data_IF_526411569330
#
_entry.id   IF_526411569330
#
_cell.length_a   1.000
_cell.length_b   1.000
_cell.length_c   1.000
_cell.angle_alpha   90.00
_cell.angle_beta   90.00
_cell.angle_gamma   90.00
#
_symmetry.space_group_name_H-M   'P 1'
#
loop_
_entity.id
_entity.type
_entity.pdbx_description
1 polymer ?
#
# COMPACT_ATOMS: atom_id res chain seq x y z
N UNK A 1 -10.76 2.49 -7.50
CA UNK A 1 -10.94 1.32 -6.13
C UNK A 1 -9.58 0.54 -6.52
N UNK A 2 -9.10 1.31 -5.21
CA UNK A 2 -7.98 0.23 -4.79
C UNK A 2 -8.18 -1.72 -4.66
N UNK A 3 -9.13 -2.60 -5.56
CA UNK A 3 -9.61 -3.47 -5.02
C UNK A 3 -9.75 -3.59 -3.46
N UNK A 4 -10.24 -2.99 -3.00
CA UNK A 4 -11.33 -2.68 -1.54
C UNK A 4 -12.63 -3.16 -1.91
N UNK A 5 -13.41 -3.75 -0.88
CA UNK A 5 -14.34 -4.39 -0.99
C UNK A 5 -15.44 -3.16 -0.59
N UNK A 6 -16.15 -2.47 -1.21
CA UNK A 6 -16.97 -1.45 -1.14
C UNK A 6 -18.13 -1.06 0.22
N UNK A 7 -18.45 -2.67 0.56
CA UNK A 7 -19.88 -2.65 1.91
C UNK A 7 -19.06 -3.28 2.94
N UNK A 8 -18.02 -3.96 2.89
CA UNK A 8 -17.08 -4.51 4.11
C UNK A 8 -16.67 -2.85 5.01
N UNK A 9 -16.36 -2.98 6.07
CA UNK A 9 -15.53 -2.16 7.16
C UNK A 9 -14.48 -2.22 6.75
N UNK A 10 -13.48 -1.34 7.23
CA UNK A 10 -11.97 -1.80 7.41
C UNK A 10 -11.55 -2.56 7.97
N UNK A 11 -12.20 -3.29 9.09
CA UNK A 11 -11.92 -4.02 9.75
C UNK A 11 -11.46 -5.39 9.03
N UNK A 12 -12.84 -5.75 8.12
CA UNK A 12 -12.90 -6.51 7.21
C UNK A 12 -11.79 -6.74 6.25
N UNK A 13 -12.12 -5.74 5.42
CA UNK A 13 -10.95 -5.46 4.27
C UNK A 13 -9.61 -6.22 4.96
N UNK A 14 -9.31 -5.64 5.94
CA UNK A 14 -7.76 -6.05 6.33
C UNK A 14 -7.48 -7.65 7.02
N UNK A 15 -8.85 -8.51 7.14
CA UNK A 15 -8.87 -9.38 7.75
C UNK A 15 -8.83 -10.36 6.25
N UNK A 16 -8.97 -9.49 5.28
CA UNK A 16 -8.29 -10.60 4.04
C UNK A 16 -7.27 -10.82 3.95
N UNK A 17 -6.07 -9.62 3.66
CA UNK A 17 -5.15 -9.79 4.43
C UNK A 17 -4.25 -10.61 4.98
N UNK A 18 -5.19 -10.83 5.80
CA UNK A 18 -4.20 -11.85 6.99
C UNK A 18 -5.33 -13.04 7.01
N UNK A 19 -5.78 -13.18 6.06
CA UNK A 19 -6.05 -14.71 6.09
C UNK A 19 -5.84 -15.57 6.38
N UNK A 20 -4.45 -15.97 5.66
CA UNK A 20 -3.33 -16.87 5.62
C UNK A 20 -2.19 -17.09 6.68
N UNK A 21 -2.99 -16.17 7.37
CA UNK A 21 -1.55 -16.00 8.60
C UNK A 21 -1.87 -16.92 9.50
N UNK A 22 -0.97 -17.72 10.16
CA UNK A 22 -1.35 -18.59 11.21
C UNK A 22 -1.24 -17.79 12.33
N UNK A 23 -1.85 -16.77 13.33
CA UNK A 23 -1.34 -16.27 14.42
C UNK A 23 -3.15 -16.04 14.72
N UNK A 24 -2.99 -15.75 16.28
CA UNK A 24 -4.34 -15.97 17.20
C UNK A 24 -5.17 -14.55 16.54
N UNK A 25 -6.41 -14.81 16.89
CA UNK A 25 -7.33 -13.34 16.30
C UNK A 25 -6.45 -12.11 17.42
N UNK A 26 -5.83 -12.17 18.48
CA UNK A 26 -5.88 -11.42 19.35
C UNK A 26 -4.51 -10.58 18.36
N UNK A 27 -3.20 -11.07 18.58
CA UNK A 27 -2.51 -10.67 17.34
C UNK A 27 -2.83 -10.10 15.99
N UNK A 28 -3.86 -10.90 15.45
CA UNK A 28 -4.41 -10.12 14.37
C UNK A 28 -5.27 -8.92 14.42
N UNK A 29 -5.63 -8.66 15.58
CA UNK A 29 -6.27 -7.20 15.96
C UNK A 29 -5.15 -6.13 16.38
N UNK A 30 -4.51 -6.49 17.07
CA UNK A 30 -2.98 -5.67 17.61
C UNK A 30 -2.23 -5.07 16.37
N UNK A 31 -1.86 -6.09 15.64
CA UNK A 31 -1.70 -5.95 14.06
C UNK A 31 -2.54 -5.08 13.29
N UNK A 32 -3.67 -5.26 13.01
CA UNK A 32 -4.48 -4.09 12.72
C UNK A 32 -4.46 -2.52 12.94
N UNK A 33 -4.41 -2.48 14.56
CA UNK A 33 -4.90 -1.38 15.39
C UNK A 33 -3.27 -0.82 15.08
N UNK A 34 -2.15 -1.68 15.13
CA UNK A 34 -1.18 -0.41 14.75
C UNK A 34 -0.73 0.19 13.38
N UNK A 35 -1.19 -0.51 12.52
CA UNK A 35 -0.98 0.11 10.91
C UNK A 35 -2.25 0.55 11.00
N UNK A 36 -3.57 0.95 11.67
CA UNK A 36 -4.19 1.71 11.32
C UNK A 36 -3.69 3.61 12.30
N UNK A 37 -3.72 3.22 13.58
CA UNK A 37 -2.51 4.11 14.19
C UNK A 37 -1.59 4.75 13.00
N UNK A 38 -1.00 4.02 13.16
CA UNK A 38 0.39 4.16 11.91
C UNK A 38 0.30 5.35 10.71
N UNK A 39 -0.80 4.72 10.14
CA UNK A 39 -1.21 5.97 8.76
C UNK A 39 -2.20 6.56 8.96
N UNK A 40 -2.89 6.96 10.36
CA UNK A 40 -3.63 8.29 10.67
C UNK A 40 -5.04 8.15 10.29
N UNK A 41 -5.16 6.74 11.08
CA UNK A 41 -6.90 6.25 9.98
C UNK A 41 -7.15 5.49 11.42
N UNK A 42 -6.62 5.87 12.70
CA UNK A 42 -7.49 6.06 14.01
C UNK A 42 -9.08 6.06 13.92
N UNK A 43 -9.78 5.23 14.83
CA UNK A 43 -11.64 4.94 14.70
C UNK A 43 -11.93 4.81 13.39
N UNK A 44 -10.95 4.31 12.25
CA UNK A 44 -11.79 3.80 11.11
C UNK A 44 -12.23 2.26 10.92
N UNK A 45 -11.85 1.63 11.86
CA UNK A 45 -12.21 0.51 11.62
C UNK A 45 -13.28 -0.10 11.35
N UNK A 46 -14.34 0.29 12.36
CA UNK A 46 -15.79 -0.26 12.18
C UNK A 46 -16.27 0.89 10.92
N UNK A 47 -15.84 1.64 10.13
CA UNK A 47 -16.17 2.40 8.87
C UNK A 47 -16.59 1.53 8.40
N UNK A 48 -17.20 1.79 7.29
CA UNK A 48 -17.39 0.97 5.50
C UNK A 48 -16.30 1.54 4.75
N UNK A 49 -16.13 1.37 3.63
CA UNK A 49 -15.02 1.20 2.95
C UNK A 49 -15.41 2.63 2.22
N UNK A 50 -16.91 2.63 1.34
CA UNK A 50 -17.55 3.58 1.01
C UNK A 50 -17.66 4.74 1.61
N UNK A 51 -17.46 4.83 2.89
CA UNK A 51 -17.46 6.16 3.53
C UNK A 51 -16.35 6.40 3.54
N UNK A 52 -15.15 6.41 3.31
CA UNK A 52 -14.12 6.59 3.64
C UNK A 52 -13.98 7.91 2.00
N UNK A 53 -12.43 8.84 2.32
CA UNK A 53 -12.19 9.60 1.57
C UNK A 53 -11.23 8.77 0.85
N UNK A 54 -10.94 9.45 -0.82
CA UNK A 54 -10.12 8.31 -1.34
C UNK A 54 -8.44 8.08 -1.13
N UNK A 55 -8.22 9.43 -0.11
CA UNK A 55 -6.92 9.10 0.33
C UNK A 55 -6.78 7.76 1.62
N UNK A 56 -7.98 7.83 2.69
CA UNK A 56 -8.45 6.72 3.28
C UNK A 56 -8.30 5.56 2.46
N UNK A 57 -9.09 5.24 1.64
CA UNK A 57 -9.18 4.37 0.88
C UNK A 57 -7.76 3.89 0.15
N UNK A 58 -7.30 4.50 0.24
CA UNK A 58 -5.70 4.23 -1.01
C UNK A 58 -4.95 3.43 0.48
N UNK A 59 -4.41 4.05 1.75
CA UNK A 59 -4.15 3.85 2.42
C UNK A 59 -4.66 2.68 3.53
N UNK A 60 -5.96 2.25 3.03
CA UNK A 60 -6.57 0.98 3.85
C UNK A 60 -5.71 -0.35 2.59
N UNK A 61 -5.99 0.11 1.87
CA UNK A 61 -5.50 -0.90 0.12
C UNK A 61 -3.75 -1.10 0.68
N UNK A 62 -3.00 -0.51 0.85
CA UNK A 62 -1.88 -0.49 1.27
C UNK A 62 -1.62 -1.31 2.41
N UNK A 63 -2.17 -0.67 3.84
CA UNK A 63 -2.38 -1.25 5.18
C UNK A 63 -3.08 -3.43 4.94
N UNK A 64 -3.77 -3.01 4.07
CA UNK A 64 -3.90 -4.78 3.63
C UNK A 64 -2.92 -5.41 2.87
N UNK A 65 -2.43 -4.90 1.54
CA UNK A 65 -1.00 -5.38 1.01
C UNK A 65 0.18 -5.84 1.96
N UNK A 66 0.07 -5.02 3.09
CA UNK A 66 1.02 -4.90 4.09
C UNK A 66 1.18 -6.14 4.87
N UNK A 67 -0.13 -5.94 4.95
CA UNK A 67 -0.74 -7.32 5.99
C UNK A 67 -0.65 -8.56 5.43
N UNK A 68 -0.60 -8.80 3.98
CA UNK A 68 -0.37 -10.14 3.54
C UNK A 68 0.74 -10.70 2.84
N UNK A 69 1.94 -9.36 3.33
CA UNK A 69 3.43 -9.41 3.18
C UNK A 69 3.54 -10.43 1.52
N UNK A 70 3.80 -9.84 0.74
CA UNK A 70 3.56 -10.74 -0.28
C UNK A 70 5.30 -10.81 -0.59
N UNK A 71 5.35 -11.54 -1.97
CA UNK A 71 6.67 -11.64 -2.07
C UNK A 71 7.17 -10.62 -3.20
N UNK A 72 6.10 -10.56 -4.07
CA UNK A 72 5.96 -9.36 -5.08
C UNK A 72 5.22 -8.65 -4.57
N UNK A 73 5.70 -7.20 -4.53
CA UNK A 73 4.85 -6.08 -4.31
C UNK A 73 4.93 -5.27 -5.56
N UNK A 74 3.28 -4.92 -5.87
CA UNK A 74 3.20 -3.97 -6.77
C UNK A 74 2.52 -2.68 -6.66
N UNK A 75 3.20 -1.51 -6.76
CA UNK A 75 2.63 -0.08 -6.52
C UNK A 75 2.58 0.94 -7.63
N UNK A 76 1.30 1.58 -8.02
CA UNK A 76 1.29 2.44 -8.92
C UNK A 76 0.95 3.63 -8.50
N UNK A 77 1.85 4.67 -8.45
CA UNK A 77 1.41 6.11 -8.07
C UNK A 77 1.02 5.88 -6.33
N UNK A 78 1.52 5.40 -5.59
CA UNK A 78 1.72 5.56 -4.43
C UNK A 78 1.04 6.19 -3.16
N UNK A 79 0.92 7.43 -3.92
CA UNK A 79 1.16 9.13 -3.50
C UNK A 79 0.52 9.96 -4.04
N UNK A 80 0.28 9.46 -5.31
CA UNK A 80 -0.48 10.57 -6.12
C UNK A 80 -1.52 11.39 -5.46
N UNK A 81 -2.59 10.80 -4.44
CA UNK A 81 -3.85 11.49 -4.07
C UNK A 81 -3.47 11.81 -2.61
N UNK A 82 -2.31 11.68 -2.05
CA UNK A 82 -1.46 12.55 -0.84
C UNK A 82 -1.14 13.31 -0.30
N UNK A 83 -1.47 14.16 0.61
CA UNK A 83 -0.23 15.20 0.83
C UNK A 83 1.27 14.55 1.03
N UNK A 84 2.07 16.13 0.94
CA UNK A 84 3.60 15.22 0.79
C UNK A 84 3.65 14.22 1.99
N UNK A 85 3.83 14.90 3.30
CA UNK A 85 3.84 14.10 4.65
C UNK A 85 3.52 12.65 4.49
N UNK A 86 1.47 12.34 4.47
CA UNK A 86 1.59 11.02 3.82
C UNK A 86 2.34 10.32 2.84
N UNK A 87 2.30 11.47 2.01
CA UNK A 87 3.44 10.55 0.88
C UNK A 87 4.44 9.96 1.25
N UNK A 88 5.59 10.49 2.22
CA UNK A 88 6.52 10.10 2.36
C UNK A 88 6.37 9.48 3.40
N UNK A 89 5.86 9.14 4.60
CA UNK A 89 5.26 8.42 5.20
C UNK A 89 5.23 6.73 4.65
N UNK A 90 4.19 6.67 3.93
CA UNK A 90 3.95 5.54 3.32
C UNK A 90 5.16 4.93 2.24
N UNK A 91 5.97 5.82 1.42
CA UNK A 91 7.10 5.49 0.62
C UNK A 91 8.17 4.49 1.08
N UNK A 92 8.51 5.49 2.83
CA UNK A 92 9.15 4.75 3.74
C UNK A 92 8.87 3.67 4.20
N UNK A 93 7.67 3.72 4.37
CA UNK A 93 6.78 2.04 5.05
C UNK A 93 6.87 1.26 3.68
N UNK A 94 6.77 1.44 2.62
CA UNK A 94 6.50 0.05 1.54
C UNK A 94 8.36 -0.02 1.55
N UNK A 95 9.69 0.83 1.33
CA UNK A 95 10.48 0.71 1.40
C UNK A 95 11.27 -0.22 2.17
N UNK A 96 10.85 0.08 3.38
CA UNK A 96 10.85 -1.02 4.45
C UNK A 96 10.27 -2.41 4.43
N UNK A 97 9.59 -2.34 3.71
CA UNK A 97 9.36 -4.20 3.43
C UNK A 97 9.97 -4.70 2.93
N UNK A 98 10.94 -3.87 1.78
CA UNK A 98 11.87 -5.12 0.63
C UNK A 98 12.67 -5.30 1.61
N UNK A 99 13.54 -6.83 1.75
CA UNK A 99 14.27 -7.69 2.07
C UNK A 99 15.10 -8.73 1.11
N UNK A 100 15.77 -9.13 1.00
CA UNK A 100 16.46 -10.12 0.35
C UNK A 100 15.47 -10.91 -0.01
N UNK A 101 14.27 -11.24 0.21
CA UNK A 101 13.32 -11.65 -0.38
C UNK A 101 12.38 -11.37 -1.42
N UNK A 102 12.13 -10.29 -0.97
CA UNK A 102 10.84 -9.67 -1.55
C UNK A 102 11.72 -8.85 -2.46
N UNK A 103 10.68 -8.34 -3.18
CA UNK A 103 10.94 -7.28 -4.25
C UNK A 103 9.44 -6.18 -4.69
N UNK A 104 9.61 -4.99 -4.81
CA UNK A 104 9.04 -4.16 -4.71
C UNK A 104 9.09 -3.58 -6.37
N UNK A 105 7.87 -3.50 -6.89
CA UNK A 105 7.92 -2.82 -8.11
C UNK A 105 7.00 -1.52 -8.27
N UNK A 106 7.80 -0.52 -8.32
CA UNK A 106 7.22 0.75 -8.32
C UNK A 106 7.00 1.34 -9.29
N UNK A 107 5.33 1.97 -10.01
CA UNK A 107 5.34 3.00 -10.89
C UNK A 107 5.17 4.51 -10.54
N UNK A 108 5.95 5.03 -11.09
CA UNK A 108 6.02 6.64 -10.75
C UNK A 108 6.85 7.60 -11.28
N UNK A 109 6.32 8.84 -11.42
CA UNK A 109 6.87 10.12 -12.08
C UNK A 109 7.40 10.62 -11.26
N UNK A 110 7.05 10.89 -10.09
CA UNK A 110 8.29 11.52 -9.00
C UNK A 110 10.00 11.11 -8.48
N UNK A 111 10.39 12.16 -9.53
CA UNK A 111 11.82 11.19 -9.80
C UNK A 111 12.53 11.38 -8.23
N UNK A 112 12.08 12.34 -7.15
CA UNK A 112 12.75 11.90 -6.23
C UNK A 112 12.09 10.34 -5.29
N UNK A 113 11.21 10.05 -5.63
CA UNK A 113 11.14 8.48 -5.05
C UNK A 113 11.97 7.57 -6.11
N UNK A 114 11.95 7.89 -7.64
CA UNK A 114 12.04 7.03 -8.13
C UNK A 114 13.94 7.14 -8.01
N UNK A 115 14.72 7.66 -7.61
CA UNK A 115 16.23 7.80 -7.18
C UNK A 115 16.53 7.21 -5.90
N UNK A 116 15.17 6.72 -4.73
CA UNK A 116 15.93 5.91 -3.66
C UNK A 116 15.34 4.60 -4.16
N UNK A 117 15.09 4.04 -5.53
CA UNK A 117 15.01 2.71 -5.99
C UNK A 117 16.39 2.05 -6.31
N UNK A 118 16.92 1.01 -6.42
CA UNK A 118 18.24 0.28 -6.69
C UNK A 118 18.75 0.03 -8.27
N UNK A 119 16.77 -0.04 -9.03
CA UNK A 119 17.15 0.23 -10.71
C UNK A 119 15.81 1.10 -10.67
N UNK A 120 16.08 1.69 -11.84
CA UNK A 120 14.93 2.46 -12.43
C UNK A 120 15.29 1.86 -14.03
N UNK A 121 13.70 1.77 -14.36
CA UNK A 121 13.51 1.48 -15.62
C UNK A 121 12.52 2.67 -16.23
N UNK A 122 13.30 4.01 -17.00
CA UNK A 122 12.60 4.10 -17.81
C UNK A 122 11.75 4.25 -19.21
N UNK A 123 11.04 4.21 -19.16
CA UNK A 123 9.74 3.38 -20.12
C UNK A 123 9.50 4.36 -21.53
N UNK A 124 10.37 5.50 -21.31
CA UNK A 124 10.38 6.83 -22.61
C UNK A 124 11.55 5.98 -23.40
N UNK A 125 12.38 5.17 -22.95
CA UNK A 125 13.30 4.50 -24.23
C UNK A 125 12.90 3.60 -24.46
N UNK A 126 11.91 3.00 -24.21
CA UNK A 126 10.96 1.86 -25.13
C UNK A 126 9.77 2.48 -26.53
N UNK A 127 9.84 3.48 -25.55
CA UNK A 127 8.71 4.04 -27.13
C UNK A 127 9.17 4.36 -28.41
N UNK A 128 10.35 4.89 -28.57
CA UNK A 128 11.03 4.95 -29.69
C UNK A 128 10.87 3.82 -30.59
N UNK A 129 11.40 2.42 -30.01
CA UNK A 129 11.14 1.03 -30.54
C UNK A 129 9.71 1.04 -31.49
N UNK A 130 8.92 1.21 -30.47
CA UNK A 130 7.70 1.71 -30.81
C UNK A 130 6.81 1.75 -32.37
N UNK A 131 7.56 2.79 -32.98
CA UNK A 131 7.43 3.91 -33.94
C UNK A 131 8.20 3.52 -34.92
N UNK A 132 8.94 2.52 -35.41
CA UNK A 132 9.24 2.01 -36.51
C UNK A 132 8.96 0.52 -37.27
#
# INVERSE_FOLDING_TARGET
>A
NYGLIDNLTVNENLDIGLAYKKISKKEKEQIKIRYIEQFGLSNSLKRKVHTLSGGEQQRVALIRMMLKDPIVMLADEPTGALDPKTGQMIIQSLFGLVDENKVLILATHDMAIANQCDEIIDLEQYRKVASM
#
